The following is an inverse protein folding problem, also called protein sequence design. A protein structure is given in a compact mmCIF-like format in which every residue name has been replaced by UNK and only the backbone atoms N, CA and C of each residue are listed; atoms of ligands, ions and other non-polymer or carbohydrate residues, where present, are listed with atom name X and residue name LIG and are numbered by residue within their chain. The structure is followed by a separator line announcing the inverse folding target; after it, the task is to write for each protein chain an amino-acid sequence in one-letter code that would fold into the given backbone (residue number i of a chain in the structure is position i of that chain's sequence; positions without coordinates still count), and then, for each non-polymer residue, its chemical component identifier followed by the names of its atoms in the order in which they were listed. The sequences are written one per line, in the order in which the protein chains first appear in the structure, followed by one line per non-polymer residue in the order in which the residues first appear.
data_IF_586850448539
#
_entry.id   IF_586850448539
#
_cell.length_a   1.000
_cell.length_b   1.000
_cell.length_c   1.000
_cell.angle_alpha   90.00
_cell.angle_beta   90.00
_cell.angle_gamma   90.00
#
_symmetry.space_group_name_H-M   'P 1'
#
loop_
_entity.id
_entity.type
_entity.pdbx_description
1 polymer ?
#
# COMPACT_ATOMS: atom_id res chain seq x y z
N UNK A 1 62.35 -47.95 -13.41
CA UNK A 1 62.11 -46.75 -14.95
C UNK A 1 60.34 -46.87 -15.32
N UNK A 2 59.59 -46.45 -15.11
CA UNK A 2 58.97 -44.76 -14.84
C UNK A 2 57.66 -45.29 -14.08
N UNK A 3 57.48 -44.75 -12.60
CA UNK A 3 56.79 -43.71 -11.86
C UNK A 3 56.13 -42.71 -12.71
N UNK A 4 54.95 -42.43 -13.13
CA UNK A 4 54.20 -41.68 -13.14
C UNK A 4 52.86 -41.74 -12.04
N UNK A 5 52.94 -40.89 -11.09
CA UNK A 5 51.69 -40.19 -10.44
C UNK A 5 51.80 -39.04 -11.92
N UNK A 6 50.08 -38.52 -11.90
CA UNK A 6 49.66 -37.27 -10.87
C UNK A 6 48.13 -37.56 -10.81
N UNK A 7 47.81 -36.89 -9.75
CA UNK A 7 46.99 -35.95 -9.96
C UNK A 7 45.61 -35.82 -9.71
N UNK A 8 44.85 -35.82 -8.05
CA UNK A 8 43.06 -35.94 -8.00
C UNK A 8 42.96 -34.73 -8.57
N UNK A 9 41.60 -34.96 -9.14
CA UNK A 9 40.60 -33.81 -9.18
C UNK A 9 39.40 -33.92 -8.74
N UNK A 10 39.30 -34.10 -7.03
CA UNK A 10 38.50 -33.96 -6.62
C UNK A 10 37.40 -32.95 -6.88
N UNK A 11 36.43 -33.23 -7.51
CA UNK A 11 35.11 -32.14 -7.31
C UNK A 11 34.42 -32.25 -6.56
N UNK A 12 34.82 -31.18 -5.24
CA UNK A 12 33.56 -31.04 -4.31
C UNK A 12 32.75 -30.00 -4.90
N UNK A 13 31.37 -30.65 -5.32
CA UNK A 13 29.77 -29.86 -5.44
C UNK A 13 29.83 -29.87 -4.34
N UNK A 14 30.21 -28.53 -3.64
CA UNK A 14 29.62 -27.82 -2.50
C UNK A 14 28.16 -27.26 -3.06
N UNK A 15 27.38 -28.28 -2.96
CA UNK A 15 25.83 -27.48 -2.83
C UNK A 15 25.31 -27.00 -1.85
N UNK A 16 25.48 -25.88 -1.86
CA UNK A 16 25.19 -24.70 -0.65
C UNK A 16 23.69 -24.74 -1.04
N UNK A 17 22.77 -25.45 -0.41
CA UNK A 17 21.68 -24.92 -0.34
C UNK A 17 22.09 -23.82 0.60
N UNK A 18 21.86 -22.23 -0.56
CA UNK A 18 21.37 -21.46 0.15
C UNK A 18 19.61 -21.41 0.65
N UNK A 19 19.40 -21.38 1.76
CA UNK A 19 18.11 -21.42 2.29
C UNK A 19 17.97 -20.00 2.29
N UNK A 20 17.07 -19.31 1.45
CA UNK A 20 16.97 -18.11 1.49
C UNK A 20 15.49 -18.06 2.12
N UNK A 21 15.87 -17.89 3.82
CA UNK A 21 14.96 -17.51 4.04
C UNK A 21 14.28 -16.12 3.85
N UNK A 22 13.51 -16.07 3.21
CA UNK A 22 12.90 -14.71 2.89
C UNK A 22 11.29 -14.87 3.97
N UNK A 23 11.20 -13.95 4.93
CA UNK A 23 10.27 -14.24 5.86
C UNK A 23 9.28 -13.41 5.39
N UNK A 24 8.13 -13.67 5.89
CA UNK A 24 7.14 -13.13 5.44
C UNK A 24 6.90 -12.04 6.26
N UNK A 25 6.80 -10.25 5.18
CA UNK A 25 6.21 -9.30 6.01
C UNK A 25 5.38 -9.38 6.59
N UNK A 26 3.94 -9.95 7.22
CA UNK A 26 3.43 -10.50 7.78
C UNK A 26 3.67 -11.53 8.28
N UNK A 27 2.97 -12.10 9.64
CA UNK A 27 2.68 -13.27 10.89
C UNK A 27 1.30 -12.86 11.56
N UNK A 28 1.15 -14.23 11.36
CA UNK A 28 0.10 -14.54 12.35
C UNK A 28 -0.02 -15.26 13.40
N UNK A 29 0.16 -14.80 14.55
CA UNK A 29 0.02 -15.16 15.88
C UNK A 29 -1.01 -16.24 16.16
N UNK A 30 -0.80 -17.10 16.93
CA UNK A 30 -1.74 -18.15 17.66
C UNK A 30 -1.18 -17.31 19.12
N UNK A 31 -2.47 -17.02 20.08
CA UNK A 31 -2.22 -16.50 21.38
C UNK A 31 -1.33 -17.84 22.00
N UNK A 32 -0.03 -17.23 22.07
CA UNK A 32 0.62 -18.23 23.27
C UNK A 32 1.78 -17.07 23.60
N UNK A 33 0.69 -16.22 24.46
CA UNK A 33 1.65 -14.95 25.39
C UNK A 33 3.02 -15.91 26.49
N UNK A 34 4.36 -15.64 25.99
CA UNK A 34 4.98 -15.95 27.09
C UNK A 34 5.41 -14.75 27.76
N UNK A 35 5.20 -14.22 29.06
CA UNK A 35 5.50 -12.44 29.72
C UNK A 35 7.57 -12.76 29.58
N UNK A 36 7.88 -11.62 29.31
CA UNK A 36 9.29 -10.96 28.91
C UNK A 36 9.30 -10.15 30.91
N UNK A 37 10.12 -10.63 31.29
CA UNK A 37 10.40 -10.50 32.10
C UNK A 37 11.24 -8.77 32.30
N UNK A 38 11.05 -7.85 33.27
CA UNK A 38 11.34 -6.75 33.49
C UNK A 38 12.72 -7.06 34.34
N UNK A 39 13.84 -6.55 33.74
CA UNK A 39 15.05 -5.97 34.92
C UNK A 39 15.25 -4.93 34.58
N UNK A 40 15.66 -3.75 35.70
CA UNK A 40 15.98 -2.30 35.79
C UNK A 40 17.21 -2.52 35.94
N UNK A 41 18.06 -1.31 36.10
CA UNK A 41 19.13 -0.60 36.14
C UNK A 41 19.50 0.44 35.51
N UNK A 42 19.42 1.54 36.28
CA UNK A 42 20.02 2.74 35.26
C UNK A 42 21.04 2.85 35.79
N UNK A 43 21.77 3.33 34.73
CA UNK A 43 23.04 4.40 35.14
C UNK A 43 23.52 5.72 34.04
N UNK A 44 23.44 6.80 34.41
CA UNK A 44 23.47 7.68 33.64
C UNK A 44 24.57 8.18 32.80
N UNK A 45 24.86 8.30 31.64
CA UNK A 45 25.98 9.12 30.76
C UNK A 45 25.50 9.88 29.76
N UNK A 46 26.05 10.78 28.80
CA UNK A 46 25.65 12.08 28.68
C UNK A 46 25.15 11.69 27.32
N UNK A 47 24.48 12.57 26.97
CA UNK A 47 23.21 12.66 25.94
C UNK A 47 24.26 12.76 24.60
N UNK A 48 24.19 11.70 24.23
CA UNK A 48 24.30 11.26 22.84
C UNK A 48 23.12 10.82 22.64
N UNK A 49 22.17 11.47 21.75
CA UNK A 49 20.87 10.99 21.30
C UNK A 49 21.23 9.12 21.09
N UNK A 50 20.80 8.34 21.26
CA UNK A 50 20.85 6.63 21.46
C UNK A 50 19.49 6.56 20.36
N UNK A 51 20.31 6.01 19.02
CA UNK A 51 19.26 5.87 18.30
C UNK A 51 18.32 5.30 18.86
N UNK A 52 16.80 5.61 18.61
CA UNK A 52 15.77 5.04 18.80
C UNK A 52 15.12 3.89 18.81
N UNK A 53 15.48 2.77 19.45
CA UNK A 53 15.07 1.51 19.01
C UNK A 53 13.96 1.29 18.35
N UNK A 54 13.33 1.22 17.26
CA UNK A 54 12.14 0.98 16.38
C UNK A 54 11.72 -0.49 16.50
N UNK A 55 10.83 -0.95 16.96
CA UNK A 55 10.47 -2.47 16.84
C UNK A 55 10.58 -3.17 15.89
N UNK A 56 10.80 -4.13 15.63
CA UNK A 56 10.73 -5.09 14.31
C UNK A 56 9.75 -5.03 13.59
N UNK A 57 8.60 -5.07 14.35
CA UNK A 57 7.28 -5.48 13.85
C UNK A 57 6.35 -4.27 14.91
N UNK A 58 5.82 -4.34 13.58
CA UNK A 58 4.28 -3.92 14.68
C UNK A 58 3.15 -4.47 14.51
N UNK A 59 1.97 -5.14 15.61
CA UNK A 59 1.42 -5.69 16.16
C UNK A 59 -0.39 -4.98 15.90
N UNK A 60 -0.97 -5.54 15.23
CA UNK A 60 -2.11 -5.39 15.02
C UNK A 60 -3.54 -6.22 15.37
N UNK A 61 -4.52 -6.02 16.24
CA UNK A 61 -5.61 -6.42 16.55
C UNK A 61 -6.33 -6.41 15.47
N UNK A 62 -7.02 -7.30 14.64
CA UNK A 62 -8.29 -7.28 13.97
C UNK A 62 -8.85 -8.95 13.83
N UNK A 63 -10.72 -8.55 14.16
CA UNK A 63 -11.75 -9.52 14.48
C UNK A 63 -11.10 -10.68 15.43
N UNK A 64 -10.13 -10.06 16.62
CA UNK A 64 -9.55 -10.95 17.75
C UNK A 64 -8.88 -11.40 17.28
N UNK A 65 -7.78 -11.69 16.11
CA UNK A 65 -6.45 -12.15 15.58
C UNK A 65 -5.48 -10.79 15.81
N UNK A 66 -4.14 -11.57 16.08
CA UNK A 66 -3.09 -10.78 15.98
C UNK A 66 -2.45 -10.61 14.56
N UNK A 67 -2.01 -9.54 14.31
CA UNK A 67 -1.48 -9.66 12.53
C UNK A 67 0.03 -8.71 13.47
N UNK A 68 1.03 -9.39 12.97
CA UNK A 68 2.41 -9.23 13.05
C UNK A 68 2.92 -8.72 11.76
N UNK A 69 3.27 -7.33 11.53
CA UNK A 69 3.70 -6.59 10.18
C UNK A 69 5.39 -6.35 10.73
N UNK A 70 6.23 -6.87 9.66
CA UNK A 70 7.70 -6.25 10.10
C UNK A 70 7.58 -5.15 9.33
N UNK A 71 8.30 -4.41 9.98
CA UNK A 71 8.62 -2.73 9.14
C UNK A 71 10.18 -2.94 9.06
N UNK A 72 11.00 -3.61 9.07
CA UNK A 72 12.27 -3.88 8.12
C UNK A 72 11.97 -4.19 6.75
N UNK A 73 11.02 -5.25 6.45
CA UNK A 73 10.83 -5.75 5.21
C UNK A 73 9.97 -4.81 4.23
N UNK A 74 9.62 -3.55 4.78
CA UNK A 74 8.93 -2.63 4.49
C UNK A 74 9.31 -1.32 4.55
N UNK A 75 10.13 -1.16 3.24
CA UNK A 75 11.89 0.01 3.24
C UNK A 75 10.59 1.63 3.71
N UNK A 76 9.61 1.65 2.56
CA UNK A 76 8.87 3.18 2.54
C UNK A 76 8.49 2.97 4.76
N UNK A 77 8.01 2.03 5.05
CA UNK A 77 7.23 2.10 6.49
C UNK A 77 8.55 2.47 7.83
N UNK A 78 9.49 1.52 7.30
CA UNK A 78 10.41 1.66 7.79
C UNK A 78 11.87 3.38 7.86
N UNK A 79 11.68 3.83 6.80
CA UNK A 79 12.29 4.96 6.86
C UNK A 79 11.04 6.64 7.02
N UNK A 80 9.95 5.62 6.86
CA UNK A 80 8.87 6.79 8.20
C UNK A 80 9.29 7.13 9.58
N UNK A 81 9.14 5.55 9.78
CA UNK A 81 9.17 5.61 10.86
C UNK A 81 10.73 6.18 11.73
N UNK A 82 12.18 6.19 10.90
CA UNK A 82 13.14 6.65 11.13
C UNK A 82 13.23 8.13 10.94
N UNK A 83 12.37 8.63 10.09
CA UNK A 83 11.91 10.23 10.32
C UNK A 83 11.08 10.34 11.32
N UNK A 84 10.41 10.08 12.41
CA UNK A 84 9.57 10.15 13.48
C UNK A 84 10.44 10.95 14.34
N UNK A 85 10.28 12.17 15.02
CA UNK A 85 10.37 12.30 16.81
C UNK A 85 9.80 11.13 17.52
N UNK A 86 8.66 10.35 17.32
CA UNK A 86 8.17 9.67 18.20
C UNK A 86 7.97 8.62 17.14
N UNK A 87 8.71 7.43 17.04
CA UNK A 87 8.12 6.53 15.92
C UNK A 87 7.32 5.24 16.48
N UNK A 88 7.03 5.12 17.84
CA UNK A 88 6.38 4.68 18.84
C UNK A 88 4.84 5.01 19.08
N UNK A 89 4.36 6.30 19.16
CA UNK A 89 3.67 6.72 18.71
C UNK A 89 2.97 7.28 17.22
N UNK A 90 3.76 7.39 16.36
CA UNK A 90 3.52 7.27 15.09
C UNK A 90 2.94 5.53 14.77
N UNK A 91 3.95 4.63 15.03
CA UNK A 91 2.95 2.75 14.79
C UNK A 91 1.99 2.94 15.53
N UNK A 92 1.58 3.40 16.74
CA UNK A 92 0.29 3.23 17.70
C UNK A 92 -1.28 4.36 17.19
N UNK A 93 -0.94 5.01 15.83
CA UNK A 93 -1.35 6.10 15.03
C UNK A 93 -1.70 5.52 13.28
N UNK A 94 -1.10 4.21 13.01
CA UNK A 94 -1.44 3.09 12.55
C UNK A 94 -2.64 2.49 11.82
N UNK A 95 -3.47 2.18 11.10
CA UNK A 95 -4.35 1.38 10.81
C UNK A 95 -4.31 0.22 9.61
N UNK A 96 -4.84 -0.97 10.33
CA UNK A 96 -4.67 -2.16 9.37
C UNK A 96 -5.60 -3.22 8.87
N UNK A 97 -6.40 -2.43 7.82
CA UNK A 97 -7.54 -3.47 7.23
C UNK A 97 -6.95 -4.58 6.98
N UNK A 98 -8.00 -5.80 7.36
CA UNK A 98 -8.04 -7.27 6.41
C UNK A 98 -8.87 -7.12 5.25
N UNK A 99 -8.36 -7.41 3.96
CA UNK A 99 -10.24 -8.21 2.92
C UNK A 99 -9.44 -9.48 2.46
N UNK A 100 -10.51 -10.28 1.99
CA UNK A 100 -10.88 -11.63 1.75
C UNK A 100 -11.70 -11.45 0.40
N UNK A 101 -10.94 -12.34 -0.32
CA UNK A 101 -11.81 -12.24 -1.70
C UNK A 101 -11.01 -13.50 -2.13
N UNK A 102 -12.11 -14.60 -2.04
CA UNK A 102 -12.35 -15.91 -2.26
C UNK A 102 -11.67 -16.83 -0.94
N UNK A 103 -10.33 -16.81 -1.99
CA UNK A 103 -9.27 -17.58 -1.50
C UNK A 103 -8.05 -16.80 -1.01
N UNK A 104 -8.02 -15.58 -1.38
CA UNK A 104 -6.90 -14.49 -1.08
C UNK A 104 -7.31 -13.55 -0.48
N UNK A 105 -6.31 -13.10 0.98
CA UNK A 105 -6.35 -11.95 1.41
C UNK A 105 -4.87 -11.11 1.18
N UNK A 106 -5.61 -10.06 1.93
CA UNK A 106 -4.23 -8.56 1.41
C UNK A 106 -5.02 -7.60 2.15
N UNK A 107 -4.07 -6.75 2.89
CA UNK A 107 -4.49 -5.65 3.71
C UNK A 107 -4.10 -4.54 2.93
N UNK A 108 -4.59 -3.15 3.84
CA UNK A 108 -4.28 -1.70 3.42
C UNK A 108 -4.46 -1.35 4.90
N UNK A 109 -2.83 -1.23 4.98
CA UNK A 109 -2.26 -0.34 6.15
C UNK A 109 -2.26 1.26 5.92
N UNK A 110 -3.00 2.06 6.62
CA UNK A 110 -3.26 3.26 6.89
C UNK A 110 -2.09 3.99 7.79
N UNK A 111 -1.43 5.21 7.21
CA UNK A 111 -0.12 5.63 8.02
C UNK A 111 0.15 6.97 7.65
N UNK A 112 1.08 7.70 8.49
CA UNK A 112 1.72 8.97 8.46
C UNK A 112 0.32 10.26 8.17
N UNK A 113 -0.78 9.91 8.87
CA UNK A 113 -1.80 10.31 8.84
C UNK A 113 -1.50 11.87 9.08
N UNK A 114 -2.06 13.13 8.61
CA UNK A 114 -2.37 14.73 9.05
C UNK A 114 -3.62 14.88 8.34
N UNK A 115 -4.48 15.30 9.49
CA UNK A 115 -5.95 16.52 8.86
C UNK A 115 -6.74 15.18 7.82
N UNK A 116 -6.76 14.48 8.03
CA UNK A 116 -7.56 13.25 8.02
C UNK A 116 -7.03 12.62 6.03
N UNK A 117 -5.75 13.30 6.32
CA UNK A 117 -5.10 12.71 4.67
C UNK A 117 -3.65 11.68 5.15
N UNK A 118 -4.03 10.70 4.88
CA UNK A 118 -3.14 9.68 5.16
C UNK A 118 -1.79 9.09 4.03
N UNK A 119 -0.94 8.03 4.20
CA UNK A 119 -0.38 7.40 3.16
C UNK A 119 -1.18 6.30 3.38
N UNK A 120 -0.96 5.40 2.29
CA UNK A 120 -1.64 4.18 1.93
C UNK A 120 -1.34 2.55 1.60
N UNK A 121 -0.54 1.51 2.31
CA UNK A 121 0.20 0.55 1.70
C UNK A 121 -0.93 -0.55 1.11
N UNK A 122 -0.93 -0.95 0.36
CA UNK A 122 -1.34 -2.32 -0.27
C UNK A 122 -0.17 -3.40 0.35
N UNK A 123 -0.62 -4.40 1.22
CA UNK A 123 0.26 -5.33 1.64
C UNK A 123 -0.38 -7.13 1.16
N UNK A 124 0.29 -7.96 0.78
CA UNK A 124 0.49 -9.39 1.19
C UNK A 124 1.22 -10.45 1.82
N UNK A 125 0.13 -11.11 2.65
CA UNK A 125 1.26 -11.94 3.48
C UNK A 125 1.59 -12.82 2.63
N UNK A 126 2.07 -12.95 1.03
CA UNK A 126 3.37 -13.59 0.47
C UNK A 126 4.25 -12.94 0.28
N UNK A 127 5.68 -12.94 0.56
CA UNK A 127 6.80 -12.43 0.94
C UNK A 127 7.22 -12.37 -0.52
N UNK A 128 6.78 -13.16 -1.92
CA UNK A 128 6.83 -12.33 -2.89
C UNK A 128 6.36 -11.49 -3.45
N UNK A 129 5.41 -10.88 -2.82
CA UNK A 129 4.39 -10.42 -3.47
C UNK A 129 5.14 -8.06 -2.64
N UNK A 130 5.48 -7.42 -2.89
CA UNK A 130 6.18 -6.65 -2.03
C UNK A 130 4.59 -5.62 -1.80
N UNK A 131 5.05 -4.39 -0.68
CA UNK A 131 4.31 -3.63 -0.55
C UNK A 131 3.83 -2.29 -1.81
N UNK A 132 2.86 -2.30 -1.48
CA UNK A 132 2.42 -1.32 -3.08
C UNK A 132 1.87 0.77 -2.12
N UNK A 133 2.73 1.18 -2.60
CA UNK A 133 2.39 2.32 -1.64
C UNK A 133 0.64 2.93 -2.98
N UNK A 134 -0.03 2.56 -2.95
CA UNK A 134 -1.35 3.03 -3.24
C UNK A 134 -2.21 4.67 -3.45
N UNK A 135 -1.66 5.41 -2.55
CA UNK A 135 -1.99 6.70 -2.21
C UNK A 135 -0.72 7.28 -1.37
N UNK A 136 -0.27 8.51 -1.25
CA UNK A 136 0.54 9.51 -0.49
C UNK A 136 -0.37 10.31 0.14
N UNK A 137 -0.67 11.09 0.98
CA UNK A 137 -1.29 12.12 1.67
C UNK A 137 -2.80 12.63 1.56
N UNK A 138 -3.68 11.06 0.90
CA UNK A 138 -4.79 11.86 0.56
C UNK A 138 -5.82 11.16 1.37
N UNK A 139 -7.16 11.47 1.20
CA UNK A 139 -8.55 11.18 2.17
C UNK A 139 -8.74 9.73 0.94
N UNK A 140 -9.08 8.67 2.02
CA UNK A 140 -9.67 7.46 1.33
C UNK A 140 -11.24 7.94 1.17
N UNK A 141 -11.52 7.23 0.27
CA UNK A 141 -13.37 7.67 0.06
C UNK A 141 -13.92 6.08 -0.21
N UNK A 142 -13.46 5.38 -1.43
CA UNK A 142 -13.77 4.10 -1.17
C UNK A 142 -13.16 3.01 -2.60
N UNK A 143 -13.46 2.21 -1.93
CA UNK A 143 -12.70 0.93 -3.09
C UNK A 143 -14.35 0.04 -4.09
N UNK A 144 -14.10 -0.40 -4.83
CA UNK A 144 -14.52 -1.64 -5.28
C UNK A 144 -13.59 -2.42 -6.37
N UNK A 145 -14.39 -4.00 -6.04
CA UNK A 145 -13.67 -4.99 -6.69
C UNK A 145 -14.43 -5.33 -8.38
N UNK A 146 -13.75 -5.56 -9.12
CA UNK A 146 -13.96 -6.46 -10.44
C UNK A 146 -14.84 -7.14 -10.61
N UNK A 147 -16.45 -7.69 -11.05
CA UNK A 147 -16.67 -8.60 -11.08
C UNK A 147 -16.29 -10.09 -11.03
N UNK A 148 -15.11 -10.31 -11.27
CA UNK A 148 -14.36 -11.51 -11.51
C UNK A 148 -13.44 -11.50 -9.78
N UNK A 149 -13.53 -10.25 -8.87
CA UNK A 149 -12.95 -10.16 -7.90
C UNK A 149 -11.14 -9.98 -8.09
N UNK A 150 -10.98 -10.02 -9.50
CA UNK A 150 -9.10 -10.08 -9.55
C UNK A 150 -8.56 -8.61 -9.58
N UNK A 151 -9.22 -7.47 -9.62
CA UNK A 151 -8.58 -6.35 -9.51
C UNK A 151 -9.70 -5.56 -8.61
N UNK A 152 -8.94 -4.54 -8.06
CA UNK A 152 -9.57 -3.38 -7.05
C UNK A 152 -9.23 -2.02 -7.37
N UNK A 153 -10.03 -1.19 -7.55
CA UNK A 153 -9.95 -0.07 -8.12
C UNK A 153 -10.24 1.08 -6.32
N UNK A 154 -9.37 1.55 -6.30
CA UNK A 154 -9.28 2.50 -5.44
C UNK A 154 -9.79 4.14 -5.42
N UNK A 155 -10.72 4.55 -4.75
CA UNK A 155 -10.48 6.00 -4.98
C UNK A 155 -10.31 7.23 -3.59
N UNK A 156 -9.01 8.00 -4.62
CA UNK A 156 -8.94 8.95 -3.12
C UNK A 156 -9.08 9.82 -3.84
N UNK A 157 -9.24 11.23 -2.34
CA UNK A 157 -9.19 12.42 -2.83
C UNK A 157 -8.11 13.39 -2.33
N UNK A 158 -7.93 14.41 -2.76
CA UNK A 158 -7.10 15.82 -1.81
C UNK A 158 -7.96 16.89 -1.51
N UNK A 159 -7.66 17.62 -0.71
CA UNK A 159 -7.99 18.75 -0.51
C UNK A 159 -7.44 19.84 -1.53
N UNK A 160 -8.30 20.51 -2.59
CA UNK A 160 -7.66 21.07 -3.88
C UNK A 160 -7.87 22.64 -3.10
N UNK A 161 -7.47 23.82 -4.32
CA UNK A 161 -8.01 24.89 -4.41
C UNK A 161 -9.29 25.17 -4.00
N UNK A 162 -9.13 25.41 -2.70
CA UNK A 162 -10.67 26.39 -1.76
C UNK A 162 -11.29 24.98 -1.64
N UNK A 163 -13.06 25.15 -2.20
CA UNK A 163 -13.81 23.71 -2.25
C UNK A 163 -13.51 22.87 -3.12
N UNK A 164 -12.55 22.98 -4.21
CA UNK A 164 -12.74 22.04 -4.89
C UNK A 164 -12.05 20.95 -4.22
N UNK A 165 -12.57 19.35 -4.63
CA UNK A 165 -11.50 18.36 -4.08
C UNK A 165 -11.31 17.41 -5.15
N UNK A 166 -10.29 17.78 -5.93
CA UNK A 166 -9.83 16.60 -6.81
C UNK A 166 -9.69 15.16 -6.54
N UNK A 167 -10.41 14.18 -7.29
CA UNK A 167 -10.21 12.76 -7.15
C UNK A 167 -8.85 12.31 -7.86
N UNK A 168 -8.56 11.00 -7.26
CA UNK A 168 -7.84 10.25 -7.88
C UNK A 168 -8.28 8.51 -7.59
N UNK A 169 -7.74 8.18 -9.04
CA UNK A 169 -8.45 6.10 -9.16
C UNK A 169 -7.05 5.84 -9.32
N UNK A 170 -6.88 5.12 -8.60
CA UNK A 170 -5.57 3.80 -8.79
C UNK A 170 -6.40 2.34 -8.92
N UNK A 171 -6.14 1.63 -9.82
CA UNK A 171 -6.82 0.20 -9.95
C UNK A 171 -5.30 -0.75 -9.77
N UNK A 172 -5.44 -1.77 -9.12
CA UNK A 172 -4.57 -2.95 -8.80
C UNK A 172 -4.94 -4.26 -9.28
N UNK A 173 -3.73 -4.99 -9.94
CA UNK A 173 -4.50 -6.56 -10.24
C UNK A 173 -4.03 -7.07 -8.98
N UNK A 174 -4.81 -7.58 -8.28
CA UNK A 174 -4.39 -8.52 -6.99
C UNK A 174 -4.30 -10.04 -7.32
N UNK A 175 -3.93 -10.80 -8.91
CA UNK A 175 -3.91 -11.86 -9.32
C UNK A 175 -1.95 -11.56 -9.84
N UNK A 176 -2.04 -10.48 -10.10
CA UNK A 176 -0.32 -10.56 -10.81
C UNK A 176 0.47 -9.33 -9.79
N UNK A 177 -0.45 -8.69 -8.91
CA UNK A 177 0.21 -8.11 -7.70
C UNK A 177 1.22 -7.02 -8.93
N UNK A 178 0.59 -6.07 -9.28
CA UNK A 178 0.91 -5.20 -9.98
C UNK A 178 -0.38 -4.12 -10.22
N UNK A 179 0.13 -2.74 -10.80
CA UNK A 179 -0.79 -1.68 -10.86
C UNK A 179 -1.34 -1.81 -12.12
N UNK A 180 -2.56 -1.30 -12.77
CA UNK A 180 -3.31 -1.60 -13.94
C UNK A 180 -3.38 0.00 -15.13
N UNK A 181 -2.91 0.12 -15.71
CA UNK A 181 -3.16 1.45 -16.55
C UNK A 181 -4.17 1.68 -16.88
N UNK A 182 -4.67 3.14 -17.02
CA UNK A 182 -6.50 3.25 -18.08
C UNK A 182 -6.23 3.35 -19.42
N UNK A 183 -6.57 3.24 -20.46
CA UNK A 183 -6.08 3.68 -21.48
C UNK A 183 -7.64 4.54 -22.21
N UNK A 184 -7.67 5.36 -22.65
CA UNK A 184 -8.96 6.35 -23.33
C UNK A 184 -7.88 6.90 -24.61
N UNK A 185 -8.80 6.50 -25.99
CA UNK A 185 -7.89 7.26 -27.24
C UNK A 185 -6.85 7.63 -27.41
N UNK A 186 -6.06 6.37 -26.95
CA UNK A 186 -4.32 5.94 -27.30
C UNK A 186 -3.87 6.85 -26.11
N UNK A 187 -4.25 7.28 -25.34
CA UNK A 187 -3.62 7.94 -23.95
C UNK A 187 -3.91 6.98 -23.40
N UNK A 188 -2.35 6.25 -22.73
CA UNK A 188 -2.50 5.64 -21.24
C UNK A 188 -2.14 6.52 -20.24
N UNK A 189 -3.06 6.22 -19.34
CA UNK A 189 -2.80 6.83 -17.74
C UNK A 189 -2.32 5.58 -16.71
N UNK A 190 -1.40 5.73 -15.50
CA UNK A 190 -1.39 4.83 -14.64
C UNK A 190 -2.57 5.01 -13.90
N UNK A 191 -2.88 6.13 -13.73
CA UNK A 191 -4.22 6.85 -12.48
C UNK A 191 -4.68 8.00 -12.91
N UNK A 192 -5.46 8.87 -12.54
CA UNK A 192 -6.19 10.31 -12.72
C UNK A 192 -5.56 11.21 -11.84
N UNK A 193 -4.75 11.44 -11.20
CA UNK A 193 -3.71 12.26 -10.70
C UNK A 193 -4.69 13.21 -10.00
N UNK A 194 -4.80 12.90 -9.14
CA UNK A 194 -5.86 14.57 -8.45
C UNK A 194 -5.85 15.93 -9.30
N UNK A 195 -6.33 15.58 -10.20
CA UNK A 195 -6.83 16.64 -11.38
C UNK A 195 -8.15 17.34 -11.27
N UNK A 196 -9.10 16.28 -11.29
CA UNK A 196 -10.06 16.73 -11.44
C UNK A 196 -10.82 15.57 -10.56
N UNK A 197 -12.09 16.98 -9.72
CA UNK A 197 -12.88 15.86 -9.23
C UNK A 197 -13.54 14.44 -9.63
N UNK A 198 -13.96 13.60 -8.81
CA UNK A 198 -15.02 12.33 -9.31
C UNK A 198 -15.59 11.74 -8.57
N UNK A 199 -16.89 12.26 -9.27
CA UNK A 199 -18.14 12.13 -8.64
C UNK A 199 -18.16 10.54 -8.58
N UNK A 200 -18.22 9.66 -9.11
CA UNK A 200 -18.34 8.27 -9.37
C UNK A 200 -17.44 7.08 -10.07
N UNK A 201 -17.64 6.06 -10.02
CA UNK A 201 -16.98 5.42 -10.82
C UNK A 201 -17.60 3.72 -10.93
N UNK A 202 -18.09 2.91 -11.68
CA UNK A 202 -18.60 1.78 -11.74
C UNK A 202 -17.64 0.76 -12.62
N UNK A 203 -17.54 -0.62 -12.34
CA UNK A 203 -16.54 -1.60 -13.39
C UNK A 203 -18.31 -2.01 -14.29
N UNK A 204 -17.50 -1.69 -15.63
CA UNK A 204 -18.68 -2.28 -16.77
C UNK A 204 -18.19 -3.85 -16.57
N UNK A 205 -17.18 -4.35 -16.80
CA UNK A 205 -16.71 -5.82 -17.14
C UNK A 205 -15.28 -5.40 -16.48
N UNK A 206 -14.47 -7.04 -16.04
CA UNK A 206 -13.58 -6.96 -15.81
C UNK A 206 -12.13 -6.39 -16.47
N UNK A 207 -12.18 -5.52 -17.39
CA UNK A 207 -11.52 -5.17 -18.07
C UNK A 207 -11.79 -3.35 -18.39
N UNK A 208 -12.69 -2.92 -18.12
CA UNK A 208 -13.13 -1.50 -18.16
C UNK A 208 -13.71 -0.72 -17.30
N UNK A 209 -13.70 0.56 -16.96
CA UNK A 209 -14.70 1.11 -15.63
C UNK A 209 -15.07 2.11 -16.19
N UNK A 210 -16.17 3.00 -16.05
CA UNK A 210 -17.15 3.59 -16.23
C UNK A 210 -16.64 4.87 -15.14
N UNK A 211 -16.00 6.40 -15.56
CA UNK A 211 -15.61 7.25 -14.24
C UNK A 211 -16.58 7.78 -14.71
N UNK A 212 -17.67 8.93 -14.05
CA UNK A 212 -18.24 10.40 -14.22
C UNK A 212 -17.94 11.61 -13.61
N UNK A 213 -17.43 12.47 -14.19
CA UNK A 213 -16.48 13.65 -13.97
C UNK A 213 -18.16 14.77 -14.05
N UNK A 214 -17.83 15.99 -13.26
CA UNK A 214 -18.41 16.44 -13.77
C UNK A 214 -18.00 17.88 -14.78
N UNK A 215 -19.46 18.13 -15.28
CA UNK A 215 -18.84 18.94 -16.86
C UNK A 215 -18.50 20.48 -16.06
N UNK A 216 -16.95 20.34 -16.30
CA UNK A 216 -16.66 21.84 -15.91
C UNK A 216 -15.48 22.36 -16.83
N UNK A 217 -14.97 23.49 -17.37
CA UNK A 217 -14.42 23.74 -18.80
C UNK A 217 -12.70 23.91 -18.32
N UNK A 218 -12.60 23.44 -16.73
CA UNK A 218 -11.11 23.52 -16.17
C UNK A 218 -11.39 23.45 -14.46
N UNK A 219 -10.60 22.56 -14.29
CA UNK A 219 -10.50 22.11 -12.85
C UNK A 219 -10.08 23.42 -11.61
N UNK A 220 -11.47 24.10 -11.97
CA UNK A 220 -10.85 25.19 -10.70
C UNK A 220 -12.13 25.56 -9.35
N UNK A 221 -11.72 25.84 -8.55
CA UNK A 221 -12.62 26.32 -7.59
C UNK A 221 -14.06 27.05 -8.16
N UNK A 222 -13.41 28.29 -8.48
CA UNK A 222 -14.63 28.91 -9.38
C UNK A 222 -15.61 28.16 -10.36
N UNK A 223 -15.10 27.18 -11.30
CA UNK A 223 -15.87 26.37 -12.28
C UNK A 223 -16.66 25.29 -11.36
N UNK A 224 -16.16 24.75 -10.08
CA UNK A 224 -16.85 23.63 -9.22
C UNK A 224 -18.06 24.61 -8.29
N UNK A 225 -17.71 25.76 -8.04
CA UNK A 225 -18.55 26.67 -6.97
C UNK A 225 -19.73 26.83 -8.06
N UNK A 226 -19.28 26.88 -9.21
CA UNK A 226 -20.65 27.37 -10.37
C UNK A 226 -21.64 26.18 -10.71
N UNK A 227 -20.51 25.00 -10.67
CA UNK A 227 -21.07 23.61 -10.99
C UNK A 227 -22.07 23.25 -10.18
N UNK A 228 -21.51 23.37 -8.79
CA UNK A 228 -22.17 22.62 -7.63
C UNK A 228 -23.84 23.81 -7.41
N UNK A 229 -23.76 24.93 -7.86
CA UNK A 229 -24.66 26.25 -7.37
C UNK A 229 -25.99 25.80 -8.84
N UNK A 230 -25.90 24.88 -9.61
CA UNK A 230 -26.71 24.13 -10.71
C UNK A 230 -27.62 23.60 -10.27
N UNK A 231 -29.18 23.93 -10.56
CA UNK A 231 -30.31 23.01 -9.97
C UNK A 231 -29.91 21.73 -10.51
N UNK A 232 -28.98 21.52 -11.78
CA UNK A 232 -29.05 19.70 -12.01
C UNK A 232 -27.29 20.07 -12.09
N UNK A 233 -26.87 18.82 -12.17
CA UNK A 233 -25.46 19.15 -11.88
C UNK A 233 -24.92 17.88 -12.89
N UNK A 234 -24.91 18.42 -14.13
CA UNK A 234 -24.46 17.78 -15.65
C UNK A 234 -23.07 17.12 -15.14
N UNK A 235 -23.06 15.77 -15.59
CA UNK A 235 -22.42 14.96 -15.56
C UNK A 235 -21.60 14.62 -16.72
N UNK A 236 -20.05 14.02 -16.92
CA UNK A 236 -19.83 13.23 -18.08
C UNK A 236 -19.18 11.84 -17.78
N UNK A 237 -19.64 11.11 -18.43
CA UNK A 237 -19.22 9.57 -18.28
C UNK A 237 -18.31 9.25 -18.91
N UNK A 238 -17.12 9.07 -18.67
CA UNK A 238 -15.76 8.64 -19.13
C UNK A 238 -15.55 6.75 -19.29
N UNK A 239 -15.19 6.21 -20.11
CA UNK A 239 -15.25 4.44 -20.32
C UNK A 239 -13.45 4.64 -20.40
N UNK A 240 -12.83 3.60 -19.46
CA UNK A 240 -11.41 3.42 -19.89
C UNK A 240 -11.17 1.89 -19.52
N UNK A 241 -10.83 1.45 -20.81
CA UNK A 241 -10.15 0.23 -20.74
C UNK A 241 -8.96 -0.28 -19.88
N UNK A 242 -8.78 -1.32 -19.38
CA UNK A 242 -7.61 -1.46 -18.78
C UNK A 242 -6.70 -2.14 -19.36
N UNK A 243 -5.05 -2.37 -18.86
CA UNK A 243 -3.77 -2.75 -19.25
C UNK A 243 -3.20 -2.72 -18.39
N UNK A 244 -2.68 -3.58 -18.40
CA UNK A 244 -1.36 -3.85 -17.44
C UNK A 244 0.08 -3.64 -17.81
N UNK A 245 0.62 -3.14 -17.00
CA UNK A 245 1.92 -2.68 -16.88
C UNK A 245 2.88 -3.29 -17.35
#
# INVERSE_FOLDING_TARGET
MRMILPVALIVILLSACLENDTISPIHKADLDLEPLTTSAAAESEPLDQEPVDIEDYAEFTINEEIVSLSIRDIPILHQFLQAQKNPQQALKEMELEKYILGLEEFFILRFSCHHDQCSYLLLHPDQNKPAFLVADMATYESHTFSPDATKVAFHFTRPGNGHLTPGHIVIFDLQHWTTVSMVRDNEKTGSLGFTWPILSFEWIDDSSLAIDFPVLTEPSEEAWDAWNALEEQPTITTTYNLTIE
#
